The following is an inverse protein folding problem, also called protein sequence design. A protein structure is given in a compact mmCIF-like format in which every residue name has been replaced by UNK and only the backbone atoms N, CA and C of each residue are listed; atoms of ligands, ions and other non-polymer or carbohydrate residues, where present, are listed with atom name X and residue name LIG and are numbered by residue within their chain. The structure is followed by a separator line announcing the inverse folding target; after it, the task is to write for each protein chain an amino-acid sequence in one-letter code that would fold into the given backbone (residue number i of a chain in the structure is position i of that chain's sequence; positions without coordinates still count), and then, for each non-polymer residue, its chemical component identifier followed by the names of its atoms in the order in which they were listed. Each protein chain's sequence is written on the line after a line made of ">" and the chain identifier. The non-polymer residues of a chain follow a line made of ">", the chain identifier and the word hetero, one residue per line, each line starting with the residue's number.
data_IF_617288902222
#
_entry.id   IF_617288902222
#
_cell.length_a   1.000
_cell.length_b   1.000
_cell.length_c   1.000
_cell.angle_alpha   90.00
_cell.angle_beta   90.00
_cell.angle_gamma   90.00
#
_symmetry.space_group_name_H-M   'P 1'
#
loop_
_entity.id
_entity.type
_entity.pdbx_description
1 polymer ?
#
# COMPACT_ATOMS: atom_id res chain seq x y z
N UNK A 1 -66.24 21.20 2.92
CA UNK A 1 -65.95 20.24 1.89
C UNK A 1 -64.33 20.47 1.63
N UNK A 2 -63.72 19.04 0.84
CA UNK A 2 -62.29 19.21 1.18
C UNK A 2 -61.77 20.05 0.21
N UNK A 3 -60.48 20.43 0.53
CA UNK A 3 -59.49 20.45 -0.03
C UNK A 3 -57.68 20.32 0.58
N UNK A 4 -57.69 19.25 0.40
CA UNK A 4 -56.32 18.62 0.40
C UNK A 4 -54.81 19.63 0.04
N UNK A 5 -54.01 19.58 0.02
CA UNK A 5 -52.53 19.92 -0.51
C UNK A 5 -51.40 19.50 0.27
N UNK A 6 -51.11 18.22 -0.57
CA UNK A 6 -50.12 17.53 -0.03
C UNK A 6 -48.78 18.33 -0.34
N UNK A 7 -47.89 19.39 0.74
CA UNK A 7 -46.63 19.70 0.57
C UNK A 7 -45.64 18.49 0.48
N UNK A 8 -45.52 17.70 -0.37
CA UNK A 8 -44.03 17.10 -0.99
C UNK A 8 -43.11 17.43 0.65
N UNK A 9 -42.87 15.91 0.56
CA UNK A 9 -42.23 14.84 1.24
C UNK A 9 -40.31 15.79 0.49
N UNK A 10 -40.18 16.66 0.30
CA UNK A 10 -38.19 16.90 -0.40
C UNK A 10 -37.99 17.47 0.41
N UNK A 11 -37.72 16.79 1.67
CA UNK A 11 -36.87 17.20 2.95
C UNK A 11 -35.83 16.34 3.16
N UNK A 12 -34.73 16.43 1.84
CA UNK A 12 -33.64 15.31 1.92
C UNK A 12 -33.05 15.45 3.48
N UNK A 13 -33.25 14.11 4.11
CA UNK A 13 -33.32 13.55 4.85
C UNK A 13 -31.35 13.30 5.42
N UNK A 14 -30.94 14.63 5.19
CA UNK A 14 -29.49 14.48 5.76
C UNK A 14 -29.88 14.30 7.10
N UNK A 15 -29.63 12.75 7.03
CA UNK A 15 -30.02 12.45 8.66
C UNK A 15 -28.20 12.67 9.28
N UNK A 16 -28.05 14.02 9.88
CA UNK A 16 -26.89 14.14 10.32
C UNK A 16 -25.40 13.14 10.80
N UNK A 17 -24.92 12.93 9.83
CA UNK A 17 -23.62 12.20 9.92
C UNK A 17 -23.10 12.94 11.63
N UNK A 18 -23.01 11.86 11.95
CA UNK A 18 -22.72 12.03 13.53
C UNK A 18 -21.20 11.82 13.62
N UNK A 19 -20.54 12.46 13.07
CA UNK A 19 -19.21 12.75 13.60
C UNK A 19 -18.50 11.93 15.22
N UNK A 20 -17.86 11.27 14.63
CA UNK A 20 -17.44 10.24 16.06
C UNK A 20 -15.98 11.14 16.21
N UNK A 21 -15.67 11.65 17.47
CA UNK A 21 -14.21 12.06 17.30
C UNK A 21 -13.48 11.33 18.27
N UNK A 22 -13.85 10.47 19.93
CA UNK A 22 -13.06 10.10 20.99
C UNK A 22 -14.08 8.82 20.87
N UNK A 23 -13.44 8.07 21.73
CA UNK A 23 -13.76 6.88 22.56
C UNK A 23 -13.79 6.89 23.86
N UNK A 24 -14.51 6.20 24.20
CA UNK A 24 -14.67 5.93 25.70
C UNK A 24 -13.49 4.47 25.70
N UNK A 25 -12.13 4.87 26.30
CA UNK A 25 -11.24 3.79 25.99
C UNK A 25 -11.26 3.15 27.46
N UNK A 26 -9.96 1.88 27.62
CA UNK A 26 -9.59 1.84 28.72
C UNK A 26 -9.08 3.09 29.48
N UNK A 27 -8.74 3.92 29.11
CA UNK A 27 -7.41 4.52 29.61
C UNK A 27 -8.25 6.18 28.96
N UNK A 28 -7.90 7.32 29.81
CA UNK A 28 -8.21 8.76 29.02
C UNK A 28 -7.69 9.64 27.86
N UNK A 29 -6.12 8.64 27.47
CA UNK A 29 -5.18 8.57 26.51
C UNK A 29 -5.75 7.70 24.90
N UNK A 30 -7.05 6.87 25.50
CA UNK A 30 -7.26 5.88 24.34
C UNK A 30 -7.90 6.48 23.05
N UNK A 31 -7.36 6.16 22.23
CA UNK A 31 -7.96 6.72 20.79
C UNK A 31 -8.39 5.85 19.86
N UNK A 32 -9.37 5.99 18.83
CA UNK A 32 -9.33 5.21 17.65
C UNK A 32 -8.47 5.14 16.46
N UNK A 33 -8.03 3.87 15.97
CA UNK A 33 -7.61 3.60 15.80
C UNK A 33 -7.47 2.20 15.04
N UNK A 34 -6.37 1.60 14.21
CA UNK A 34 -6.53 -0.19 13.57
C UNK A 34 -6.67 -1.02 14.76
N UNK A 35 -6.48 -0.81 16.10
CA UNK A 35 -6.33 -2.07 16.88
C UNK A 35 -7.67 -1.66 17.20
N UNK A 36 -8.43 -0.77 17.47
CA UNK A 36 -9.76 -0.69 18.13
C UNK A 36 -11.27 -1.85 17.18
N UNK A 37 -10.73 -1.99 16.13
CA UNK A 37 -11.25 -3.47 15.44
C UNK A 37 -11.63 -4.43 16.63
N UNK A 38 -9.63 -5.22 16.57
CA UNK A 38 -9.50 -6.50 17.64
C UNK A 38 -10.49 -6.14 19.04
N UNK A 39 -10.08 -4.71 19.59
CA UNK A 39 -10.19 -4.53 20.82
C UNK A 39 -11.71 -4.64 21.22
N UNK A 40 -12.53 -4.59 19.70
CA UNK A 40 -14.06 -4.44 19.81
C UNK A 40 -14.95 -5.61 19.62
N UNK A 41 -13.93 -6.38 18.98
CA UNK A 41 -14.31 -7.91 18.71
C UNK A 41 -14.30 -8.61 20.27
N UNK A 42 -12.81 -8.73 21.12
CA UNK A 42 -12.66 -9.31 22.38
C UNK A 42 -13.69 -8.64 22.99
N UNK A 43 -14.13 -7.32 23.33
CA UNK A 43 -15.04 -6.96 23.99
C UNK A 43 -16.65 -7.44 24.11
N UNK A 44 -17.18 -7.36 22.95
CA UNK A 44 -18.43 -7.86 22.27
C UNK A 44 -18.43 -9.05 22.67
N UNK A 45 -17.48 -10.40 22.29
CA UNK A 45 -17.28 -11.82 22.92
C UNK A 45 -16.91 -11.99 24.14
N UNK A 46 -16.70 -11.13 24.62
CA UNK A 46 -16.45 -11.15 25.92
C UNK A 46 -15.34 -12.48 26.20
N UNK A 47 -14.20 -12.28 25.22
CA UNK A 47 -13.13 -12.83 25.13
C UNK A 47 -11.92 -13.08 26.13
N UNK A 48 -11.65 -14.41 26.75
CA UNK A 48 -11.33 -14.25 27.90
C UNK A 48 -9.67 -14.50 27.95
N UNK A 49 -8.95 -14.32 26.40
CA UNK A 49 -7.33 -14.77 25.94
C UNK A 49 -7.04 -13.04 26.36
N UNK A 50 -5.78 -13.16 25.93
CA UNK A 50 -4.71 -11.55 26.49
C UNK A 50 -5.14 -10.70 25.04
N UNK A 51 -4.84 -9.78 25.27
CA UNK A 51 -4.71 -8.84 24.20
C UNK A 51 -2.85 -9.19 23.32
N UNK A 52 -3.60 -9.12 21.84
CA UNK A 52 -2.11 -9.11 20.95
C UNK A 52 -1.06 -8.42 21.22
N UNK A 53 -1.39 -7.34 21.39
CA UNK A 53 -0.36 -6.54 21.99
C UNK A 53 -0.69 -5.21 22.29
N UNK A 54 0.15 -4.32 23.68
CA UNK A 54 -0.13 -3.17 24.01
C UNK A 54 -1.08 -2.14 23.53
N UNK A 55 -0.87 -2.10 22.05
CA UNK A 55 -1.76 -1.03 21.32
C UNK A 55 -2.82 -1.36 21.00
N UNK A 56 -3.44 -2.89 21.08
CA UNK A 56 -4.66 -3.41 21.31
C UNK A 56 -5.70 -2.84 22.37
N UNK A 57 -4.21 -3.52 23.46
CA UNK A 57 -5.28 -3.27 25.01
C UNK A 57 -5.52 -2.11 25.52
N UNK A 58 -4.86 -0.66 24.70
CA UNK A 58 -5.18 0.53 25.06
C UNK A 58 -6.25 1.33 24.25
N UNK A 59 -6.29 0.44 22.96
CA UNK A 59 -7.13 1.55 21.91
C UNK A 59 -8.65 1.29 22.57
N UNK A 60 -9.77 2.29 22.19
CA UNK A 60 -10.86 2.62 22.11
C UNK A 60 -11.68 1.71 21.08
N UNK A 61 -12.89 1.41 21.99
CA UNK A 61 -13.40 0.66 21.42
C UNK A 61 -15.13 0.75 20.59
N UNK A 62 -15.61 0.17 20.02
CA UNK A 62 -16.78 0.96 18.59
C UNK A 62 -18.40 0.12 19.31
N UNK A 63 -18.29 -0.68 20.53
CA UNK A 63 -19.58 -1.05 21.07
C UNK A 63 -21.09 -0.02 21.23
N UNK A 64 -20.14 1.13 21.82
CA UNK A 64 -21.09 2.26 22.22
C UNK A 64 -21.85 2.56 21.03
N UNK A 65 -21.69 2.61 19.93
CA UNK A 65 -21.96 2.94 18.52
C UNK A 65 -23.08 1.96 17.83
N UNK A 66 -23.15 0.57 18.09
CA UNK A 66 -24.31 -0.09 17.81
C UNK A 66 -25.24 0.29 18.40
N UNK A 67 -25.16 1.23 19.67
CA UNK A 67 -26.61 1.44 20.36
C UNK A 67 -27.37 3.05 19.51
N UNK A 68 -26.17 3.89 19.14
CA UNK A 68 -26.55 5.23 18.53
C UNK A 68 -27.98 5.22 17.82
N UNK A 69 -28.60 3.67 16.83
CA UNK A 69 -29.18 3.99 16.06
C UNK A 69 -30.37 2.57 16.14
N UNK A 70 -31.14 2.87 16.16
CA UNK A 70 -32.39 1.62 16.87
C UNK A 70 -32.36 0.91 15.06
N UNK A 71 -32.41 1.12 13.58
CA UNK A 71 -31.89 0.49 12.62
C UNK A 71 -30.52 0.66 12.20
N UNK A 72 -30.40 -0.25 11.25
CA UNK A 72 -28.89 0.01 10.46
C UNK A 72 -28.86 0.99 9.40
N UNK A 73 -28.19 1.94 8.88
CA UNK A 73 -28.14 2.73 8.03
C UNK A 73 -28.21 2.19 6.23
N UNK A 74 -29.01 2.90 5.49
CA UNK A 74 -29.50 2.21 3.91
C UNK A 74 -29.09 3.29 3.04
N UNK A 75 -28.28 4.13 3.66
CA UNK A 75 -28.44 5.24 2.93
C UNK A 75 -26.74 4.99 2.59
N UNK A 76 -25.93 4.17 2.41
CA UNK A 76 -24.78 3.60 1.66
C UNK A 76 -24.81 4.23 0.54
N UNK A 77 -24.13 4.79 -0.22
CA UNK A 77 -23.54 4.85 -1.77
C UNK A 77 -23.27 3.45 -2.01
N UNK A 78 -23.77 2.65 -3.41
CA UNK A 78 -23.32 1.22 -3.62
C UNK A 78 -22.62 1.62 -4.89
N UNK A 79 -22.76 2.88 -5.42
CA UNK A 79 -21.82 3.04 -6.30
C UNK A 79 -21.72 5.05 -6.07
N UNK A 80 -20.55 4.78 -6.70
CA UNK A 80 -19.95 6.22 -6.68
C UNK A 80 -20.29 6.98 -8.20
N UNK A 81 -20.15 8.18 -8.10
CA UNK A 81 -20.65 8.72 -9.18
C UNK A 81 -19.48 8.55 -10.20
N UNK A 82 -19.68 8.59 -11.64
CA UNK A 82 -18.77 8.58 -12.72
C UNK A 82 -17.86 9.93 -12.09
N UNK A 83 -16.46 9.26 -12.57
CA UNK A 83 -15.56 10.25 -13.00
C UNK A 83 -15.59 10.94 -14.15
N UNK A 84 -16.20 12.37 -14.75
CA UNK A 84 -16.02 12.69 -16.17
C UNK A 84 -15.22 13.84 -15.91
N UNK A 85 -14.63 14.22 -15.13
CA UNK A 85 -13.08 14.80 -15.70
C UNK A 85 -11.88 14.35 -14.88
N UNK A 86 -10.60 14.24 -15.64
CA UNK A 86 -9.67 14.24 -15.40
C UNK A 86 -9.20 14.88 -13.41
N UNK A 87 -9.19 14.26 -12.33
CA UNK A 87 -8.74 14.57 -11.36
C UNK A 87 -6.75 15.42 -10.98
N UNK A 88 -6.13 14.82 -12.50
CA UNK A 88 -5.29 15.65 -12.99
C UNK A 88 -5.14 16.30 -14.22
N UNK A 89 -4.79 17.83 -13.74
CA UNK A 89 -5.14 19.05 -14.95
C UNK A 89 -3.74 18.49 -15.48
N UNK A 90 -2.52 17.85 -15.46
CA UNK A 90 -1.79 17.61 -16.51
C UNK A 90 -1.25 16.36 -16.47
N UNK A 91 -0.50 16.11 -17.45
CA UNK A 91 0.31 14.52 -17.38
C UNK A 91 1.18 14.36 -16.67
N UNK A 92 2.49 13.37 -16.70
CA UNK A 92 3.11 12.81 -15.88
C UNK A 92 4.38 14.28 -16.43
N UNK A 93 5.50 15.21 -15.53
CA UNK A 93 6.62 15.69 -16.09
C UNK A 93 8.02 15.22 -16.12
N UNK A 94 7.66 14.10 -17.23
CA UNK A 94 8.76 13.55 -17.35
C UNK A 94 10.27 13.64 -17.56
N UNK A 95 10.23 15.17 -17.76
CA UNK A 95 11.10 15.82 -18.15
C UNK A 95 11.97 16.35 -16.58
N UNK A 96 10.99 16.69 -15.77
CA UNK A 96 11.38 16.91 -14.04
C UNK A 96 12.59 15.93 -13.64
N UNK A 97 13.53 17.04 -13.06
CA UNK A 97 14.35 15.92 -11.67
C UNK A 97 13.26 15.08 -10.60
N UNK A 98 13.94 14.05 -10.20
CA UNK A 98 13.04 13.59 -9.12
C UNK A 98 13.07 14.52 -7.78
N UNK A 99 11.67 14.02 -6.80
CA UNK A 99 11.80 14.00 -5.36
C UNK A 99 12.80 13.64 -5.14
N UNK A 100 12.81 13.50 -3.47
CA UNK A 100 14.02 12.78 -2.86
C UNK A 100 12.83 11.39 -2.66
N UNK A 101 11.98 11.40 -2.45
CA UNK A 101 10.90 9.89 -2.41
C UNK A 101 10.90 9.09 -3.69
N UNK A 102 11.13 9.70 -4.54
CA UNK A 102 11.17 9.27 -6.04
C UNK A 102 12.65 9.02 -6.09
N UNK A 103 13.65 9.15 -5.65
CA UNK A 103 15.19 8.91 -5.58
C UNK A 103 15.23 7.88 -4.60
N UNK A 104 14.71 7.52 -3.84
CA UNK A 104 14.60 6.47 -2.26
C UNK A 104 14.22 5.19 -3.20
N UNK A 105 13.44 5.54 -4.23
CA UNK A 105 12.25 4.54 -5.05
C UNK A 105 13.31 3.95 -5.84
N UNK A 106 14.03 4.76 -6.75
CA UNK A 106 14.75 3.94 -7.69
C UNK A 106 15.99 3.64 -6.45
N UNK A 107 16.53 3.83 -5.63
CA UNK A 107 18.02 3.07 -4.53
C UNK A 107 16.60 1.94 -4.19
N UNK A 108 15.54 1.79 -4.13
CA UNK A 108 15.05 0.16 -3.58
C UNK A 108 15.19 -0.69 -5.04
N UNK A 109 14.38 0.06 -6.06
CA UNK A 109 14.64 -0.85 -7.49
C UNK A 109 15.90 -1.33 -7.31
N UNK A 110 17.08 -0.71 -7.70
CA UNK A 110 18.29 -1.17 -7.83
C UNK A 110 18.82 -2.68 -6.99
N UNK A 111 17.73 -2.45 -5.80
CA UNK A 111 18.00 -3.90 -5.49
C UNK A 111 17.55 -5.37 -6.12
N UNK A 112 16.31 -5.17 -7.10
CA UNK A 112 16.28 -5.96 -7.65
C UNK A 112 17.06 -6.05 -8.82
N UNK A 113 17.76 -5.21 -9.72
CA UNK A 113 18.41 -5.75 -10.61
C UNK A 113 20.10 -5.67 -10.27
N UNK A 114 20.52 -6.07 -8.98
CA UNK A 114 21.69 -5.71 -8.80
C UNK A 114 22.40 -5.12 -8.26
N UNK A 115 22.11 -3.99 -9.27
CA UNK A 115 22.78 -2.28 -9.01
C UNK A 115 22.92 -1.79 -7.77
N UNK A 116 22.58 -2.01 -6.54
CA UNK A 116 23.49 -1.64 -5.79
C UNK A 116 24.41 -1.75 -4.96
N UNK A 117 24.71 -2.78 -5.70
CA UNK A 117 26.63 -2.76 -5.42
C UNK A 117 27.36 -2.23 -6.50
N UNK A 118 26.76 -1.33 -6.56
CA UNK A 118 27.75 -0.14 -8.13
C UNK A 118 27.97 1.15 -7.10
N UNK A 119 29.40 1.89 -7.02
CA UNK A 119 29.38 2.96 -6.50
C UNK A 119 28.64 4.22 -6.57
N UNK A 120 27.51 4.14 -7.59
CA UNK A 120 26.56 5.21 -7.65
C UNK A 120 26.05 4.95 -6.38
N UNK A 121 25.21 4.33 -5.67
CA UNK A 121 24.64 3.59 -4.59
C UNK A 121 25.07 4.22 -3.71
N UNK A 122 23.96 4.85 -2.46
CA UNK A 122 22.79 5.27 -3.03
C UNK A 122 22.32 5.96 -3.80
N UNK A 123 22.94 6.47 -4.33
CA UNK A 123 22.55 8.03 -5.42
C UNK A 123 21.74 7.65 -6.55
N UNK A 124 21.76 6.72 -7.33
CA UNK A 124 21.70 5.60 -8.68
C UNK A 124 20.01 6.70 -9.54
N UNK A 125 19.50 7.10 -8.93
CA UNK A 125 18.28 8.36 -9.18
C UNK A 125 18.91 9.64 -9.17
N UNK A 126 20.06 9.96 -9.02
CA UNK A 126 20.41 10.98 -8.97
C UNK A 126 21.17 11.74 -10.44
N UNK A 127 20.67 12.71 -10.72
CA UNK A 127 20.60 13.31 -12.36
C UNK A 127 19.38 12.56 -13.72
N UNK A 128 18.99 11.61 -13.02
CA UNK A 128 17.71 11.04 -13.65
C UNK A 128 16.86 12.11 -14.16
N UNK A 129 15.80 12.09 -15.36
CA UNK A 129 14.55 12.86 -15.08
C UNK A 129 13.38 11.40 -14.50
N UNK A 130 12.60 12.43 -14.19
CA UNK A 130 11.13 11.47 -13.89
C UNK A 130 10.87 9.76 -14.91
N UNK A 131 10.70 10.62 -16.36
CA UNK A 131 10.85 9.17 -17.49
C UNK A 131 11.99 8.14 -17.08
N UNK A 132 12.82 8.94 -17.33
CA UNK A 132 14.33 8.01 -17.24
C UNK A 132 14.08 6.81 -15.96
N UNK A 133 13.54 7.58 -14.83
CA UNK A 133 13.39 6.72 -13.57
C UNK A 133 12.60 5.90 -13.99
N UNK A 134 11.46 6.20 -14.17
CA UNK A 134 9.83 5.08 -14.62
C UNK A 134 10.62 4.29 -14.91
N UNK A 135 11.10 4.41 -16.45
CA UNK A 135 11.62 3.43 -17.34
C UNK A 135 13.04 2.37 -16.70
N UNK A 136 13.92 3.07 -15.73
CA UNK A 136 14.84 1.83 -14.91
C UNK A 136 14.22 0.98 -13.91
N UNK A 137 12.77 1.76 -13.46
CA UNK A 137 12.20 1.01 -12.33
C UNK A 137 11.35 -0.27 -13.09
N UNK A 138 10.97 0.05 -14.26
CA UNK A 138 10.02 -1.03 -15.02
C UNK A 138 11.01 -1.99 -15.48
N UNK A 139 12.72 -1.90 -15.83
CA UNK A 139 13.25 -2.63 -16.41
C UNK A 139 14.13 -3.54 -15.36
N UNK A 140 14.07 -3.07 -13.85
CA UNK A 140 14.32 -3.31 -12.99
C UNK A 140 13.58 -4.25 -12.39
N UNK A 141 12.09 -4.29 -12.54
CA UNK A 141 10.85 -5.28 -12.16
C UNK A 141 11.06 -6.54 -13.32
N UNK A 142 11.18 -6.03 -14.52
CA UNK A 142 11.24 -7.05 -15.43
C UNK A 142 12.14 -7.92 -14.86
N UNK A 143 13.81 -7.58 -15.27
CA UNK A 143 14.58 -8.41 -15.53
C UNK A 143 14.77 -9.29 -13.70
N UNK A 144 13.83 -8.80 -12.89
CA UNK A 144 14.00 -9.70 -11.99
C UNK A 144 12.86 -11.27 -11.87
N UNK A 145 11.73 -10.29 -13.00
CA UNK A 145 10.74 -11.35 -12.76
C UNK A 145 11.27 -12.77 -13.49
N UNK A 146 12.00 -11.78 -14.76
CA UNK A 146 12.62 -12.92 -16.00
C UNK A 146 13.37 -13.92 -15.35
N UNK A 147 14.13 -13.21 -14.28
CA UNK A 147 15.18 -14.44 -14.06
C UNK A 147 14.76 -15.13 -12.56
N UNK A 148 13.61 -14.67 -11.61
CA UNK A 148 12.73 -15.90 -11.34
C UNK A 148 12.24 -16.44 -12.04
N UNK A 149 11.30 -16.27 -13.32
CA UNK A 149 10.87 -17.22 -14.37
C UNK A 149 11.83 -18.34 -14.51
N UNK A 150 13.20 -18.12 -15.18
CA UNK A 150 13.83 -18.54 -15.41
C UNK A 150 14.48 -20.15 -14.44
N UNK A 151 14.97 -18.98 -13.25
CA UNK A 151 15.66 -20.14 -11.96
C UNK A 151 14.13 -21.19 -11.56
N UNK A 152 13.19 -20.69 -11.94
CA UNK A 152 12.19 -22.07 -11.45
C UNK A 152 11.61 -22.71 -13.08
N UNK A 153 12.14 -22.49 -13.52
CA UNK A 153 12.22 -23.65 -14.89
C UNK A 153 13.33 -24.16 -14.95
N UNK A 154 14.73 -23.95 -13.96
CA UNK A 154 15.74 -24.68 -14.05
C UNK A 154 15.87 -25.30 -13.23
N UNK A 155 14.32 -26.00 -11.86
CA UNK A 155 14.61 -26.72 -11.02
C UNK A 155 14.38 -25.85 -9.72
N UNK A 156 14.84 -24.32 -9.48
CA UNK A 156 15.07 -23.78 -8.49
C UNK A 156 13.97 -23.92 -7.18
N UNK A 157 14.22 -23.74 -6.27
CA UNK A 157 13.93 -23.96 -4.96
C UNK A 157 12.61 -22.80 -4.86
N UNK A 158 11.20 -23.08 -4.89
CA UNK A 158 10.30 -21.60 -4.80
C UNK A 158 10.26 -20.79 -4.09
N UNK A 159 11.43 -20.93 -2.52
CA UNK A 159 11.79 -20.19 -1.83
C UNK A 159 13.07 -19.15 -2.21
N UNK A 160 13.43 -20.03 -2.49
CA UNK A 160 15.09 -19.50 -3.36
C UNK A 160 14.89 -17.43 -3.64
N UNK A 161 15.50 -16.51 -3.09
CA UNK A 161 15.22 -15.81 -3.32
C UNK A 161 16.62 -15.51 -4.79
N UNK A 162 16.12 -15.11 -5.35
CA UNK A 162 16.87 -15.28 -7.06
C UNK A 162 17.80 -13.68 -6.75
N UNK A 163 19.25 -13.83 -6.51
CA UNK A 163 19.94 -13.19 -6.25
C UNK A 163 20.83 -12.11 -8.01
N UNK A 164 20.23 -11.07 -8.37
CA UNK A 164 20.29 -10.62 -9.63
C UNK A 164 21.97 -9.68 -9.49
N UNK A 165 22.81 -9.65 -10.41
CA UNK A 165 24.37 -9.45 -10.80
C UNK A 165 23.79 -7.99 -11.69
N UNK A 166 24.34 -6.62 -11.25
CA UNK A 166 24.53 -5.28 -12.45
C UNK A 166 24.82 -5.98 -14.01
N UNK A 167 24.13 -5.37 -14.80
CA UNK A 167 24.35 -5.45 -16.16
C UNK A 167 26.03 -5.54 -16.70
N UNK A 168 26.86 -4.16 -16.01
CA UNK A 168 27.75 -3.84 -16.13
C UNK A 168 28.70 -4.78 -15.68
N UNK A 169 28.74 -5.87 -14.95
CA UNK A 169 29.41 -6.81 -15.05
C UNK A 169 28.90 -8.15 -15.47
N UNK A 170 28.55 -8.13 -16.60
CA UNK A 170 28.19 -9.45 -17.47
C UNK A 170 28.81 -9.66 -18.36
N UNK A 171 29.64 -8.18 -19.06
CA UNK A 171 30.48 -7.72 -20.51
C UNK A 171 32.21 -8.32 -20.08
N UNK A 172 32.48 -8.87 -19.24
CA UNK A 172 33.89 -9.76 -18.88
C UNK A 172 33.75 -10.59 -20.74
N UNK A 173 34.60 -10.09 -21.23
CA UNK A 173 35.19 -10.94 -22.47
C UNK A 173 35.31 -12.46 -22.51
N UNK A 174 34.74 -12.73 -23.07
CA UNK A 174 34.81 -14.80 -23.44
C UNK A 174 36.55 -14.23 -23.75
N UNK A 175 37.29 -14.88 -23.17
CA UNK A 175 38.77 -15.90 -23.30
C UNK A 175 38.46 -17.04 -23.23
N UNK A 176 39.25 -18.50 -23.90
CA UNK A 176 39.02 -19.32 -23.94
C UNK A 176 39.47 -19.78 -22.20
N UNK A 177 38.62 -21.15 -22.35
CA UNK A 177 39.02 -22.15 -21.10
C UNK A 177 38.95 -21.86 -19.65
N UNK A 178 39.00 -22.79 -18.56
CA UNK A 178 37.89 -23.93 -18.55
C UNK A 178 36.93 -23.80 -17.29
N UNK A 179 35.92 -25.31 -17.18
CA UNK A 179 35.20 -24.83 -15.71
C UNK A 179 35.97 -26.10 -14.43
N UNK A 180 36.14 -25.02 -13.49
CA UNK A 180 36.29 -25.68 -12.34
C UNK A 180 34.76 -25.53 -11.57
N UNK A 181 34.53 -26.43 -11.01
CA UNK A 181 33.27 -26.63 -10.45
C UNK A 181 33.41 -26.37 -8.96
N UNK A 182 33.06 -25.46 -8.27
CA UNK A 182 32.88 -25.37 -6.51
C UNK A 182 31.43 -25.37 -6.59
N UNK A 183 30.83 -26.11 -6.17
CA UNK A 183 29.43 -26.25 -5.46
C UNK A 183 30.19 -25.79 -3.71
N UNK A 184 29.33 -24.84 -3.32
CA UNK A 184 28.75 -25.18 -1.26
C UNK A 184 27.64 -24.02 -1.55
#
# INVERSE_FOLDING_TARGET
>A
MCCTLEHSEIMFDIKILNVIHEPNGPTKSSQFEHSSVPATVKKLFNMKSNFLTNRDAWAGTFESYFSLRKTPRTDCPEKLPEVTRSLRPHGPREDSSLSEFQEELIQLASQLNGDHVLNTYPHIGNGLTVGQANSYAEDAVARFLEAGKAALLAGANESAIVTMRPALTSRVSIGPSNPSVHAS
#
